data_IF_518926315994
#
_entry.id   IF_518926315994
#
_cell.length_a   1.000
_cell.length_b   1.000
_cell.length_c   1.000
_cell.angle_alpha   90.00
_cell.angle_beta   90.00
_cell.angle_gamma   90.00
#
_symmetry.space_group_name_H-M   'P 1'
#
loop_
_entity.id
_entity.type
_entity.pdbx_description
1 polymer ?
#
# COMPACT_ATOMS: atom_id res chain seq x y z
N UNK A 1 12.57 -1.48 3.86
CA UNK A 1 12.56 -0.35 3.20
C UNK A 1 10.76 -1.04 2.37
N UNK A 2 9.99 -0.34 1.81
CA UNK A 2 8.90 -0.91 0.87
C UNK A 2 9.42 -0.13 -0.33
N UNK A 3 9.79 -0.85 -1.41
CA UNK A 3 9.83 -0.26 -2.63
C UNK A 3 8.51 -0.45 -3.80
N UNK A 4 8.16 1.08 -4.33
CA UNK A 4 7.20 0.64 -5.55
C UNK A 4 7.15 0.40 -6.62
N UNK A 5 7.16 -1.06 -7.14
CA UNK A 5 6.87 -1.14 -8.60
C UNK A 5 5.67 -1.46 -9.27
N UNK A 6 6.02 -1.10 -10.39
CA UNK A 6 4.65 -1.76 -11.07
C UNK A 6 4.99 -2.80 -12.06
N UNK A 7 4.31 -3.65 -10.93
CA UNK A 7 4.18 -5.22 -11.63
C UNK A 7 2.87 -6.06 -11.33
N UNK A 8 2.54 -7.12 -12.24
CA UNK A 8 0.78 -7.71 -12.25
C UNK A 8 0.94 -8.59 -11.39
N UNK A 9 0.13 -8.93 -10.27
CA UNK A 9 -0.03 -9.78 -9.11
C UNK A 9 -0.40 -10.88 -9.68
N UNK A 10 -1.19 -11.60 -11.07
CA UNK A 10 -1.20 -12.28 -11.69
C UNK A 10 -0.19 -13.01 -12.19
N UNK A 11 0.68 -11.88 -12.83
CA UNK A 11 1.99 -12.89 -13.27
C UNK A 11 2.49 -13.08 -11.96
N UNK A 12 3.06 -12.69 -10.83
CA UNK A 12 3.61 -12.85 -9.77
C UNK A 12 3.22 -14.74 -9.36
N UNK A 13 1.92 -14.56 -9.03
CA UNK A 13 0.76 -15.72 -8.78
C UNK A 13 1.36 -16.91 -9.58
N UNK A 14 1.46 -16.69 -10.98
CA UNK A 14 1.83 -17.98 -11.94
C UNK A 14 2.95 -18.49 -12.10
N UNK A 15 3.71 -17.39 -12.26
CA UNK A 15 5.29 -17.51 -12.33
C UNK A 15 6.07 -17.73 -10.62
N UNK A 16 5.75 -17.48 -9.78
CA UNK A 16 5.93 -17.24 -8.47
C UNK A 16 7.64 -17.14 -8.03
N UNK A 17 8.27 -17.42 -7.98
CA UNK A 17 9.93 -16.78 -7.40
C UNK A 17 10.84 -16.34 -9.26
N UNK A 18 10.12 -17.39 -10.40
CA UNK A 18 10.69 -17.18 -11.75
C UNK A 18 10.29 -15.89 -12.15
N UNK A 19 9.55 -14.92 -11.44
CA UNK A 19 9.10 -14.08 -12.23
C UNK A 19 9.92 -13.04 -12.66
N UNK A 20 10.36 -12.26 -13.33
CA UNK A 20 11.53 -11.33 -13.66
C UNK A 20 11.33 -9.60 -13.08
N UNK A 21 11.70 -9.73 -11.54
CA UNK A 21 11.55 -8.56 -10.57
C UNK A 21 12.57 -7.36 -11.03
N UNK A 22 11.94 -6.40 -11.04
CA UNK A 22 12.69 -4.60 -11.83
C UNK A 22 13.46 -4.69 -10.16
N UNK A 23 14.86 -4.23 -10.75
CA UNK A 23 15.74 -4.35 -9.97
C UNK A 23 15.90 -2.82 -9.49
N UNK A 24 15.82 -1.69 -7.72
CA UNK A 24 16.19 -0.94 -8.16
C UNK A 24 17.94 -0.04 -8.59
N UNK A 25 17.90 0.60 -8.91
CA UNK A 25 19.13 1.32 -9.13
C UNK A 25 20.24 1.66 -8.29
N UNK A 26 19.34 2.29 -7.40
CA UNK A 26 20.10 2.99 -5.97
C UNK A 26 19.33 2.37 -4.80
N UNK A 27 19.91 2.16 -4.11
CA UNK A 27 19.50 2.07 -2.36
C UNK A 27 18.49 3.08 -1.82
N UNK A 28 17.27 3.20 -1.66
CA UNK A 28 16.52 4.10 -1.58
C UNK A 28 16.63 5.11 -0.17
N UNK A 29 17.68 4.32 0.76
CA UNK A 29 17.99 4.66 2.10
C UNK A 29 19.25 5.55 1.97
N UNK A 30 20.13 5.05 1.07
CA UNK A 30 21.67 5.83 1.02
C UNK A 30 22.40 5.93 -0.63
N UNK A 31 21.39 5.69 -1.25
CA UNK A 31 22.25 5.82 -2.72
C UNK A 31 22.78 5.17 -3.20
N UNK A 32 23.74 4.07 -2.32
CA UNK A 32 24.35 3.03 -3.14
C UNK A 32 23.87 2.09 -4.31
N UNK A 33 24.56 2.12 -5.22
CA UNK A 33 23.94 1.47 -6.77
C UNK A 33 24.37 0.01 -6.40
N UNK A 34 25.39 -0.46 -5.62
CA UNK A 34 25.22 -1.72 -5.58
C UNK A 34 24.22 -2.74 -4.62
N UNK A 35 23.53 -2.67 -5.29
CA UNK A 35 21.64 -3.56 -5.02
C UNK A 35 21.80 -5.26 -5.17
N UNK A 36 22.56 -6.36 -4.28
CA UNK A 36 21.99 -7.35 -4.82
C UNK A 36 20.78 -8.17 -4.26
N UNK A 37 20.30 -9.24 -4.75
CA UNK A 37 18.85 -10.01 -4.11
C UNK A 37 19.27 -10.86 -2.90
N UNK A 38 18.16 -10.21 -2.04
CA UNK A 38 18.50 -11.21 -0.45
C UNK A 38 17.54 -12.08 -0.45
N UNK A 39 16.53 -12.53 -1.28
CA UNK A 39 15.58 -13.43 -1.28
C UNK A 39 14.19 -12.82 -1.58
N UNK A 40 13.03 -13.37 -1.04
CA UNK A 40 11.63 -13.52 -1.21
C UNK A 40 11.14 -13.21 0.42
N UNK A 41 9.70 -12.51 0.46
CA UNK A 41 9.05 -12.12 1.12
C UNK A 41 7.54 -12.35 0.94
N UNK A 42 6.99 -13.45 2.08
CA UNK A 42 5.38 -14.00 1.02
C UNK A 42 5.07 -12.53 1.66
N UNK A 43 3.45 -12.22 0.95
CA UNK A 43 2.79 -11.14 1.63
C UNK A 43 1.22 -12.01 0.79
N UNK A 44 0.40 -11.84 1.60
CA UNK A 44 -1.06 -11.38 1.28
C UNK A 44 -1.70 -10.44 0.66
N UNK A 45 -2.16 -10.83 -0.27
CA UNK A 45 -3.09 -9.25 -1.17
C UNK A 45 -4.52 -9.90 -1.46
N UNK A 46 -5.73 -9.20 -1.57
CA UNK A 46 -6.98 -9.50 -1.16
C UNK A 46 -7.50 -9.84 -3.13
N UNK A 47 -8.15 -10.60 -3.08
CA UNK A 47 -8.23 -11.54 -4.09
C UNK A 47 -7.14 -12.67 -4.69
N UNK A 48 -6.36 -12.90 -3.80
CA UNK A 48 -5.50 -14.54 -3.82
C UNK A 48 -5.71 -15.31 -2.67
N UNK A 49 -5.80 -16.27 -2.98
CA UNK A 49 -6.12 -17.61 -2.02
C UNK A 49 -4.54 -17.78 -0.88
N UNK A 50 -3.59 -17.43 -1.65
CA UNK A 50 -2.19 -17.80 -1.25
C UNK A 50 -1.41 -16.45 -0.97
N UNK A 51 -0.41 -16.77 -0.02
CA UNK A 51 0.52 -15.72 -0.37
C UNK A 51 1.51 -15.62 -1.38
N UNK A 52 1.87 -14.30 -1.84
CA UNK A 52 2.58 -14.25 -3.12
C UNK A 52 4.12 -13.84 -2.71
N UNK A 53 5.18 -14.54 -3.46
CA UNK A 53 6.59 -14.19 -3.22
C UNK A 53 6.71 -12.86 -3.80
N UNK A 54 7.06 -11.75 -2.53
CA UNK A 54 7.89 -10.26 -3.31
C UNK A 54 9.75 -10.54 -2.92
N UNK A 55 9.89 -9.71 -3.75
CA UNK A 55 11.25 -10.02 -4.03
C UNK A 55 12.06 -8.92 -3.18
N UNK A 56 13.08 -9.36 -2.14
CA UNK A 56 13.82 -8.78 -1.64
C UNK A 56 14.91 -8.70 -2.22
N UNK A 57 15.27 -7.30 -2.00
CA UNK A 57 16.77 -6.72 -2.11
C UNK A 57 17.90 -6.08 -0.73
N UNK A 58 19.16 -6.25 -0.62
CA UNK A 58 19.50 -5.59 0.38
C UNK A 58 20.86 -4.58 0.25
N UNK A 59 20.70 -3.35 0.76
CA UNK A 59 22.00 -2.59 0.13
C UNK A 59 23.00 -3.33 1.09
N UNK A 60 24.56 -3.36 0.41
CA UNK A 60 25.86 -3.87 1.07
C UNK A 60 26.35 -2.63 2.33
N UNK A 61 26.09 -1.68 1.96
CA UNK A 61 26.23 -0.42 2.71
C UNK A 61 25.25 0.13 3.90
N UNK A 62 24.45 0.21 3.55
CA UNK A 62 23.50 0.29 4.96
C UNK A 62 22.55 -0.62 5.65
N UNK A 63 23.17 -1.78 5.08
CA UNK A 63 22.42 -3.23 5.20
C UNK A 63 20.79 -3.53 4.95
N UNK A 64 20.25 -2.16 4.80
CA UNK A 64 19.03 -2.23 4.48
C UNK A 64 18.58 -3.32 3.61
N UNK A 65 16.88 -4.01 3.98
CA UNK A 65 16.51 -4.66 3.03
C UNK A 65 15.26 -4.00 2.12
N UNK A 66 15.13 -4.10 1.54
CA UNK A 66 14.09 -3.65 0.13
C UNK A 66 13.25 -4.24 -0.43
N UNK A 67 12.18 -4.54 -0.03
CA UNK A 67 11.13 -5.19 -0.61
C UNK A 67 10.13 -4.54 -1.41
N UNK A 68 10.08 -5.00 -3.17
CA UNK A 68 9.38 -4.38 -3.94
C UNK A 68 8.07 -4.88 -3.52
N UNK A 69 6.87 -4.32 -4.01
CA UNK A 69 5.31 -4.14 -3.70
C UNK A 69 4.92 -3.51 -5.09
N UNK A 70 4.08 -3.89 -5.24
CA UNK A 70 3.28 -3.50 -6.27
C UNK A 70 2.76 -1.91 -6.27
N UNK A 71 2.48 -0.92 -7.21
CA UNK A 71 2.32 0.33 -6.56
C UNK A 71 0.91 0.87 -6.58
N UNK A 72 0.34 0.22 -6.76
CA UNK A 72 -0.92 0.27 -6.54
C UNK A 72 -1.62 -0.41 -5.17
N UNK A 73 -0.50 -0.94 -4.36
CA UNK A 73 -0.95 -0.94 -2.81
C UNK A 73 0.12 -0.15 -2.39
N UNK A 74 -1.01 0.64 -1.04
CA UNK A 74 -0.15 1.12 0.05
C UNK A 74 0.82 0.04 0.51
N UNK A 75 1.99 0.30 1.01
CA UNK A 75 2.90 -0.03 2.53
C UNK A 75 1.28 -0.79 3.73
N UNK A 76 2.40 -2.22 3.88
CA UNK A 76 1.56 -3.22 4.50
C UNK A 76 0.13 -3.15 4.41
N UNK A 77 -0.45 -2.86 3.60
CA UNK A 77 -2.11 -2.73 3.30
C UNK A 77 -2.44 -3.82 2.09
N UNK A 78 -3.61 -4.77 2.27
CA UNK A 78 -3.43 -5.96 1.53
C UNK A 78 -4.22 -5.42 0.42
N UNK A 79 -5.09 -4.45 0.32
CA UNK A 79 -6.19 -4.34 -0.79
C UNK A 79 -5.83 -2.87 -1.78
N UNK A 80 -5.85 -2.85 -2.87
CA UNK A 80 -5.36 -2.47 -3.90
C UNK A 80 -5.61 -0.99 -3.14
N UNK A 81 -5.25 0.31 -3.93
CA UNK A 81 -5.19 1.32 -3.51
C UNK A 81 -7.33 1.83 -4.40
N UNK A 82 -7.33 1.46 -5.99
CA UNK A 82 -8.32 1.64 -6.32
C UNK A 82 -9.68 1.21 -5.38
N UNK A 83 -9.47 0.04 -4.61
CA UNK A 83 -10.88 -0.56 -4.06
C UNK A 83 -11.04 0.00 -2.75
N UNK A 84 -9.92 0.48 -2.31
CA UNK A 84 -10.31 1.50 -1.19
C UNK A 84 -10.69 2.78 -1.37
N UNK A 85 -10.62 3.40 -2.34
CA UNK A 85 -10.94 4.71 -2.59
C UNK A 85 -12.63 4.28 -2.88
N UNK A 86 -12.64 3.55 -4.08
CA UNK A 86 -14.36 3.03 -4.27
C UNK A 86 -15.00 2.63 -3.34
N UNK A 87 -14.87 1.79 -1.97
CA UNK A 87 -15.27 1.57 -1.28
C UNK A 87 -15.79 3.16 -0.52
N UNK A 88 -14.84 4.16 0.00
CA UNK A 88 -14.90 5.22 0.92
C UNK A 88 -15.96 6.04 -0.04
N UNK A 89 -15.43 6.44 -1.28
CA UNK A 89 -16.25 6.99 -2.20
C UNK A 89 -17.71 7.29 -2.00
N UNK A 90 -17.94 5.49 -2.22
CA UNK A 90 -19.47 4.64 -2.29
C UNK A 90 -20.36 5.34 -0.64
N UNK A 91 -19.17 4.96 0.08
CA UNK A 91 -19.70 5.34 1.61
C UNK A 91 -20.12 6.63 2.03
N UNK A 92 -19.47 7.36 1.31
CA UNK A 92 -19.45 8.89 1.37
C UNK A 92 -20.85 9.44 0.55
N UNK A 93 -20.84 8.97 -0.66
CA UNK A 93 -21.58 9.68 -1.44
C UNK A 93 -23.16 8.67 -1.29
N UNK A 94 -23.10 7.66 -0.85
CA UNK A 94 -24.65 7.05 -0.52
C UNK A 94 -24.52 7.07 0.51
N UNK A 95 -24.12 6.69 1.85
CA UNK A 95 -24.43 6.78 3.14
C UNK A 95 -24.29 5.29 3.36
N UNK A 96 -24.18 4.12 2.54
CA UNK A 96 -23.88 2.73 2.82
C UNK A 96 -22.09 1.92 1.94
N UNK A 97 -21.84 1.19 2.77
CA UNK A 97 -21.15 0.11 2.14
C UNK A 97 -21.46 -0.09 0.70
N UNK A 98 -20.69 -0.22 -0.12
CA UNK A 98 -20.88 -1.42 -1.16
C UNK A 98 -21.35 -2.22 -1.21
N UNK A 99 -22.25 -3.73 -2.03
CA UNK A 99 -22.33 -4.62 -1.72
C UNK A 99 -20.64 -5.49 -2.69
N UNK A 100 -20.30 -5.51 -1.75
CA UNK A 100 -18.70 -6.28 -2.17
C UNK A 100 -18.38 -7.09 -1.32
N UNK A 101 -17.50 -8.16 -1.88
CA UNK A 101 -16.82 -9.28 -1.26
C UNK A 101 -15.77 -8.60 0.07
N UNK A 102 -16.12 -7.80 0.57
CA UNK A 102 -15.43 -7.24 1.72
C UNK A 102 -15.66 -6.95 3.23
N UNK A 103 -15.56 -8.14 4.24
CA UNK A 103 -15.41 -7.71 5.62
C UNK A 103 -15.77 -6.12 5.80
N UNK A 104 -17.45 -5.93 6.32
CA UNK A 104 -17.71 -4.37 6.70
C UNK A 104 -16.37 -4.31 7.85
N UNK A 105 -16.17 -4.97 8.85
CA UNK A 105 -15.04 -4.40 9.99
C UNK A 105 -13.73 -3.49 9.23
N UNK A 106 -13.01 -4.54 8.11
CA UNK A 106 -12.40 -3.80 7.19
C UNK A 106 -12.49 -2.37 6.60
N UNK A 107 -13.92 -2.34 6.01
CA UNK A 107 -14.01 -1.01 5.47
C UNK A 107 -13.92 0.21 6.32
N UNK A 108 -15.25 -0.29 7.64
CA UNK A 108 -15.04 0.72 9.13
C UNK A 108 -13.15 1.18 9.48
N UNK A 109 -12.79 0.28 9.07
CA UNK A 109 -11.64 0.32 9.97
C UNK A 109 -10.55 1.38 8.92
N UNK A 110 -10.98 1.55 7.63
CA UNK A 110 -10.38 2.30 6.50
C UNK A 110 -10.71 3.62 6.75
N UNK A 111 -12.17 4.01 7.13
CA UNK A 111 -13.00 4.59 7.49
C UNK A 111 -12.47 5.52 8.38
N UNK A 112 -12.44 4.53 9.70
CA UNK A 112 -12.06 5.06 11.10
C UNK A 112 -10.87 5.47 10.76
N UNK A 113 -9.69 5.34 10.24
CA UNK A 113 -8.26 5.31 9.97
C UNK A 113 -8.20 6.97 9.05
N UNK A 114 -9.11 7.09 8.08
CA UNK A 114 -9.33 7.84 7.23
C UNK A 114 -9.56 9.36 8.00
N UNK A 115 -10.61 9.23 8.94
CA UNK A 115 -10.80 10.58 10.00
C UNK A 115 -9.90 10.63 10.95
N UNK A 116 -9.17 10.02 11.50
CA UNK A 116 -8.40 10.18 12.36
C UNK A 116 -6.60 10.93 11.76
N UNK A 117 -6.87 10.31 10.89
CA UNK A 117 -5.54 11.11 9.83
C UNK A 117 -5.73 12.24 9.43
N UNK A 118 -6.95 12.47 8.78
CA UNK A 118 -7.54 13.90 8.82
C UNK A 118 -7.33 14.94 10.28
N UNK A 119 -7.63 14.34 10.91
CA UNK A 119 -8.14 14.97 12.35
C UNK A 119 -6.28 15.54 12.82
N UNK A 120 -5.38 14.36 12.80
CA UNK A 120 -3.86 14.61 12.77
C UNK A 120 -3.62 15.81 12.14
N UNK A 121 -3.25 15.02 10.93
CA UNK A 121 -2.40 15.59 10.01
C UNK A 121 -2.95 17.36 8.99
N UNK A 122 -4.22 17.56 9.22
CA UNK A 122 -4.91 18.92 8.46
C UNK A 122 -5.82 19.22 9.55
N UNK A 123 -5.71 18.83 10.72
CA UNK A 123 -5.64 20.28 12.01
C UNK A 123 -7.46 20.00 12.01
N UNK A 124 -8.09 20.22 12.90
CA UNK A 124 -9.42 20.20 13.31
C UNK A 124 -9.90 21.22 12.90
N UNK A 125 -9.42 22.39 12.16
CA UNK A 125 -9.88 23.07 10.65
C UNK A 125 -10.81 22.76 9.45
N UNK A 126 -10.12 21.36 8.98
CA UNK A 126 -10.42 20.82 8.11
C UNK A 126 -12.27 20.75 7.76
N UNK A 127 -12.53 21.38 7.33
CA UNK A 127 -14.01 21.40 6.84
C UNK A 127 -14.04 20.89 5.35
N UNK A 128 -13.41 20.83 4.09
CA UNK A 128 -13.58 19.93 3.04
C UNK A 128 -13.86 18.58 2.74
N UNK A 129 -13.97 18.23 3.95
CA UNK A 129 -14.64 16.76 3.82
C UNK A 129 -13.58 15.79 3.53
N UNK A 130 -14.27 14.49 3.52
CA UNK A 130 -13.22 13.42 3.48
C UNK A 130 -12.59 13.05 2.64
N UNK A 131 -12.99 13.13 1.21
CA UNK A 131 -12.42 12.28 -0.03
C UNK A 131 -11.55 13.36 -0.19
N UNK A 132 -11.49 14.90 0.30
CA UNK A 132 -10.47 15.88 -0.11
C UNK A 132 -9.34 15.57 0.60
N UNK A 133 -10.08 14.96 2.18
CA UNK A 133 -8.52 14.73 3.06
C UNK A 133 -7.84 13.77 2.78
N UNK A 134 -8.33 12.65 1.76
CA UNK A 134 -7.55 11.85 1.64
C UNK A 134 -6.92 12.04 0.50
N UNK A 135 -7.10 13.04 -0.89
CA UNK A 135 -6.15 13.61 -1.83
C UNK A 135 -5.21 14.33 -0.91
N UNK A 136 -5.00 15.13 0.13
CA UNK A 136 -4.43 16.03 0.67
C UNK A 136 -3.33 14.98 1.78
N UNK A 137 -3.88 14.50 2.29
CA UNK A 137 -3.03 12.92 2.73
C UNK A 137 -1.99 12.77 2.22
N UNK A 138 -2.56 12.42 0.81
CA UNK A 138 -1.54 11.71 0.21
C UNK A 138 -0.30 12.76 -0.82
N UNK A 139 -0.79 14.06 -0.87
CA UNK A 139 0.00 14.70 -1.20
C UNK A 139 0.81 14.98 -0.36
N UNK A 140 0.74 14.89 0.68
CA UNK A 140 1.54 15.06 2.16
C UNK A 140 2.74 13.41 2.21
N UNK A 141 2.06 12.80 1.15
CA UNK A 141 3.47 11.39 1.42
C UNK A 141 2.42 10.57 2.36
N UNK A 142 1.41 10.67 2.79
CA UNK A 142 0.85 10.09 3.96
C UNK A 142 -0.73 8.91 3.27
N UNK A 143 -0.17 7.66 4.04
CA UNK A 143 -0.96 6.65 4.06
C UNK A 143 -2.52 6.91 4.29
N UNK A 144 -3.33 7.32 3.47
CA UNK A 144 -4.87 7.64 4.18
C UNK A 144 -5.51 6.86 5.33
N UNK A 145 -5.48 5.92 4.94
CA UNK A 145 -6.13 4.75 5.89
C UNK A 145 -5.32 3.82 6.56
N UNK A 146 -3.95 4.32 7.03
CA UNK A 146 -3.01 3.62 7.95
C UNK A 146 -3.46 3.85 9.43
N UNK A 147 -3.09 2.95 9.90
CA UNK A 147 -3.25 3.67 11.66
C UNK A 147 -2.42 4.69 11.75
N UNK A 148 -2.97 5.56 12.75
CA UNK A 148 -2.31 6.89 13.15
C UNK A 148 -1.04 6.23 14.02
N UNK A 149 -0.02 6.74 13.40
CA UNK A 149 1.19 6.23 14.85
C UNK A 149 1.94 7.30 15.53
#
# INVERSE_FOLDING_TARGET
>A
MIWSVAVDLKQIQQQGKKFRWPRPDSCPRCHQWRIWGHGYALRYFAGFAEALPMKCYRCPLCRCVITARPANYFPRIRSCIAVIVTCLTHRVHQGRWPPLAFPRSRLRHWLLNLKQQIQIHLTNTWSKGLLQGYDQLLTRRLIPVARAS
#
